data_IF_167713797046
#
_entry.id   IF_167713797046
#
_cell.length_a   1.000
_cell.length_b   1.000
_cell.length_c   1.000
_cell.angle_alpha   90.00
_cell.angle_beta   90.00
_cell.angle_gamma   90.00
#
_symmetry.space_group_name_H-M   'P 1'
#
loop_
_entity.id
_entity.type
_entity.pdbx_description
1 polymer ?
#
# COMPACT_ATOMS: atom_id res chain seq x y z
N UNK A 1 -8.02 -6.83 3.58
CA UNK A 1 -7.18 -7.68 2.46
C UNK A 1 -8.18 -8.61 1.16
N UNK A 2 -8.44 -9.06 0.11
CA UNK A 2 -9.05 -9.75 -0.76
C UNK A 2 -8.09 -11.09 -1.18
N UNK A 3 -7.26 -10.97 -1.02
CA UNK A 3 -6.06 -12.06 -1.57
C UNK A 3 -5.21 -11.86 -0.93
N UNK A 4 -4.23 -13.00 -0.99
CA UNK A 4 -2.99 -12.81 -0.41
C UNK A 4 -1.95 -13.16 -1.78
N UNK A 5 -1.44 -12.26 -1.88
CA UNK A 5 -0.32 -11.54 -3.26
C UNK A 5 1.05 -11.97 -3.22
N UNK A 6 1.83 -13.06 -3.80
CA UNK A 6 2.87 -13.41 -3.35
C UNK A 6 3.70 -13.15 -5.27
N UNK A 7 4.93 -12.93 -4.80
CA UNK A 7 6.33 -12.67 -5.57
C UNK A 7 7.08 -13.73 -5.89
N UNK A 8 7.37 -13.90 -6.89
CA UNK A 8 8.94 -14.90 -6.36
C UNK A 8 10.07 -14.31 -7.37
N UNK A 9 10.69 -13.48 -6.61
CA UNK A 9 11.60 -12.42 -7.03
C UNK A 9 13.62 -12.77 -6.96
N UNK A 10 14.19 -12.33 -8.30
CA UNK A 10 15.60 -12.80 -7.87
C UNK A 10 16.34 -11.87 -7.87
N UNK A 11 17.23 -11.49 -7.09
CA UNK A 11 18.11 -10.36 -6.94
C UNK A 11 19.57 -10.46 -7.24
N UNK A 12 19.76 -11.50 -8.23
CA UNK A 12 21.04 -11.58 -8.86
C UNK A 12 21.95 -10.58 -9.32
N UNK A 13 21.18 -9.67 -9.68
CA UNK A 13 21.80 -8.17 -9.89
C UNK A 13 21.45 -7.20 -8.86
N UNK A 14 21.91 -7.00 -8.24
CA UNK A 14 21.77 -5.75 -6.85
C UNK A 14 21.43 -4.43 -7.65
N UNK A 15 21.55 -3.94 -8.66
CA UNK A 15 20.51 -3.04 -9.03
C UNK A 15 19.00 -3.00 -9.32
N UNK A 16 18.76 -4.33 -9.70
CA UNK A 16 16.87 -3.86 -9.70
C UNK A 16 16.71 -5.63 -9.55
N UNK A 17 15.43 -5.70 -8.74
CA UNK A 17 14.95 -6.96 -8.73
C UNK A 17 14.05 -7.76 -10.07
N UNK A 18 14.68 -8.75 -10.32
CA UNK A 18 13.57 -9.45 -11.43
C UNK A 18 12.96 -10.12 -11.22
N UNK A 19 11.25 -10.08 -11.46
CA UNK A 19 10.14 -10.64 -10.66
C UNK A 19 10.34 -12.05 -12.02
N UNK A 20 10.21 -13.18 -11.35
CA UNK A 20 10.12 -14.10 -12.16
C UNK A 20 9.15 -15.08 -12.02
N UNK A 21 8.13 -14.79 -11.28
CA UNK A 21 6.60 -14.89 -11.05
C UNK A 21 5.96 -14.28 -10.27
N UNK A 22 4.01 -14.26 -10.11
CA UNK A 22 3.19 -13.78 -9.24
C UNK A 22 2.09 -14.28 -9.15
N UNK A 23 1.50 -14.52 -7.85
CA UNK A 23 0.66 -15.33 -7.69
C UNK A 23 -0.30 -14.48 -6.60
N UNK A 24 -2.27 -14.62 -7.06
CA UNK A 24 -2.71 -13.98 -6.19
C UNK A 24 -3.80 -15.20 -5.73
N UNK A 25 -3.77 -15.59 -4.28
CA UNK A 25 -4.59 -16.32 -4.13
C UNK A 25 -6.02 -15.76 -3.09
N UNK A 26 -7.05 -15.81 -3.77
CA UNK A 26 -7.88 -15.26 -3.00
C UNK A 26 -8.62 -15.67 -1.36
N UNK A 27 -8.80 -14.45 -0.59
CA UNK A 27 -9.53 -15.29 0.57
C UNK A 27 -10.54 -15.39 0.55
N UNK A 28 -11.12 -16.94 1.41
CA UNK A 28 -12.37 -17.29 1.77
C UNK A 28 -13.39 -15.99 2.73
N UNK A 29 -14.45 -15.86 1.50
CA UNK A 29 -15.82 -15.23 2.49
C UNK A 29 -15.53 -15.16 4.09
N UNK A 30 -15.40 -16.21 4.93
CA UNK A 30 -15.20 -16.66 6.19
C UNK A 30 -13.95 -16.26 6.83
N UNK A 31 -12.40 -16.16 5.97
CA UNK A 31 -11.55 -15.83 6.19
C UNK A 31 -11.50 -14.35 6.54
N UNK A 32 -12.48 -13.66 5.43
CA UNK A 32 -12.87 -11.97 5.43
C UNK A 32 -13.25 -11.47 6.40
N UNK A 33 -14.46 -12.32 6.81
CA UNK A 33 -15.05 -12.02 7.79
C UNK A 33 -14.83 -11.97 9.08
N UNK A 34 -13.37 -12.82 9.40
CA UNK A 34 -12.72 -13.08 10.32
C UNK A 34 -11.54 -11.80 10.45
N UNK A 35 -11.15 -11.34 9.59
CA UNK A 35 -10.11 -10.16 9.80
C UNK A 35 -10.93 -9.24 10.39
N UNK A 36 -11.91 -8.71 9.13
CA UNK A 36 -12.38 -7.22 9.27
C UNK A 36 -13.11 -7.83 10.78
N UNK A 37 -13.36 -8.52 11.67
CA UNK A 37 -14.02 -8.61 13.13
C UNK A 37 -13.25 -8.18 13.88
N UNK A 38 -11.37 -8.85 13.61
CA UNK A 38 -10.81 -8.60 14.67
C UNK A 38 -10.45 -6.83 13.87
N UNK A 39 -10.90 -6.51 12.88
CA UNK A 39 -10.38 -5.18 12.87
C UNK A 39 -10.75 -4.04 13.48
N UNK A 40 -12.43 -4.59 13.63
CA UNK A 40 -13.15 -3.93 14.16
C UNK A 40 -13.97 -3.46 15.72
N UNK A 41 -13.55 -4.92 16.39
CA UNK A 41 -13.84 -5.58 17.55
C UNK A 41 -12.88 -5.18 18.39
N UNK A 42 -12.75 -3.90 19.07
CA UNK A 42 -12.07 -3.87 19.95
C UNK A 42 -11.62 -4.81 21.40
N UNK A 43 -12.62 -5.20 21.21
CA UNK A 43 -13.13 -6.78 22.18
C UNK A 43 -12.80 -7.95 22.24
N UNK A 44 -12.32 -8.57 20.85
CA UNK A 44 -12.28 -9.47 19.84
C UNK A 44 -10.95 -10.13 20.78
N UNK A 45 -11.86 -11.43 21.46
CA UNK A 45 -10.64 -12.70 22.56
C UNK A 45 -9.57 -12.76 21.51
N UNK A 46 -8.52 -13.25 22.63
CA UNK A 46 -7.04 -13.34 21.65
C UNK A 46 -6.79 -14.98 21.67
N UNK A 47 -7.71 -15.77 21.64
CA UNK A 47 -7.35 -17.04 21.33
C UNK A 47 -8.51 -16.73 19.89
N UNK A 48 -8.82 -15.73 19.86
CA UNK A 48 -9.98 -15.97 18.30
C UNK A 48 -8.54 -15.35 17.40
N UNK A 49 -7.17 -14.10 17.64
CA UNK A 49 -6.83 -13.69 17.44
C UNK A 49 -5.90 -14.78 16.84
N UNK A 50 -5.10 -15.74 17.59
CA UNK A 50 -4.28 -16.65 17.59
C UNK A 50 -4.80 -17.65 16.45
N UNK A 51 -6.10 -18.31 16.69
CA UNK A 51 -6.53 -19.13 15.86
C UNK A 51 -6.38 -18.57 14.45
N UNK A 52 -6.63 -17.11 14.58
CA UNK A 52 -6.64 -16.81 13.00
C UNK A 52 -5.32 -16.14 12.54
N UNK A 53 -4.21 -15.95 13.31
CA UNK A 53 -2.73 -16.03 13.36
C UNK A 53 -2.14 -17.25 12.16
N UNK A 54 -2.81 -18.76 12.87
CA UNK A 54 -2.73 -19.90 12.85
C UNK A 54 -3.46 -20.26 11.16
N UNK A 55 -4.46 -19.72 11.10
CA UNK A 55 -5.14 -19.53 9.62
C UNK A 55 -4.58 -18.88 8.71
N UNK A 56 -4.19 -17.39 8.85
CA UNK A 56 -3.29 -16.86 7.68
C UNK A 56 -1.70 -17.65 7.35
N UNK A 57 -1.34 -18.52 8.42
CA UNK A 57 -0.06 -19.19 8.19
C UNK A 57 -0.51 -20.15 7.11
N UNK A 58 -1.64 -20.68 7.36
CA UNK A 58 -1.86 -21.99 5.88
C UNK A 58 -1.88 -22.11 4.82
N UNK A 59 -3.00 -20.77 4.81
CA UNK A 59 -3.23 -19.91 3.03
C UNK A 59 -1.86 -19.38 2.57
N UNK A 60 -1.06 -18.42 3.51
CA UNK A 60 0.22 -18.32 3.11
C UNK A 60 0.96 -19.80 2.58
N UNK A 61 1.09 -20.33 3.17
CA UNK A 61 1.88 -21.51 2.96
C UNK A 61 1.32 -21.94 1.84
N UNK A 62 0.14 -22.40 0.91
CA UNK A 62 -0.82 -22.60 0.25
C UNK A 62 -0.36 -21.66 -0.89
N UNK A 63 -0.40 -20.13 -0.57
CA UNK A 63 -0.03 -19.14 -2.00
C UNK A 63 1.25 -19.39 -2.19
N UNK A 64 2.01 -19.77 -1.66
CA UNK A 64 3.86 -19.93 -1.71
C UNK A 64 3.78 -21.08 -2.67
N UNK A 65 3.17 -22.33 -2.23
CA UNK A 65 3.46 -23.52 -3.03
C UNK A 65 3.00 -23.57 -4.17
N UNK A 66 1.02 -23.00 -4.52
CA UNK A 66 1.07 -22.57 -5.69
C UNK A 66 1.84 -21.57 -6.60
N UNK A 67 2.45 -20.43 -5.80
CA UNK A 67 3.37 -19.63 -7.00
C UNK A 67 4.59 -20.38 -7.54
N UNK A 68 5.43 -21.14 -6.05
CA UNK A 68 6.69 -22.29 -6.66
C UNK A 68 5.97 -23.33 -7.89
N UNK A 69 5.20 -23.99 -7.56
CA UNK A 69 4.33 -24.55 -8.76
C UNK A 69 4.37 -24.08 -10.20
N UNK A 70 3.93 -22.88 -10.11
CA UNK A 70 3.32 -22.30 -11.03
C UNK A 70 4.82 -21.95 -12.07
N UNK A 71 5.84 -21.49 -11.48
CA UNK A 71 7.23 -21.09 -11.48
C UNK A 71 7.88 -22.74 -11.81
N UNK A 72 7.88 -23.52 -11.54
CA UNK A 72 8.77 -24.61 -11.77
C UNK A 72 10.23 -24.66 -10.82
N UNK A 73 9.59 -23.91 -9.93
CA UNK A 73 10.98 -23.75 -8.65
C UNK A 73 10.95 -24.30 -8.02
N UNK A 74 11.72 -25.16 -6.85
CA UNK A 74 11.97 -26.36 -5.80
C UNK A 74 11.97 -25.34 -4.56
N UNK A 75 11.61 -25.65 -3.19
CA UNK A 75 11.78 -24.56 -2.02
C UNK A 75 13.02 -24.43 -1.50
N UNK A 76 13.66 -25.93 -1.93
CA UNK A 76 15.50 -25.74 -1.45
C UNK A 76 16.01 -24.18 -2.62
N UNK A 77 15.31 -23.83 -3.85
CA UNK A 77 16.26 -22.77 -4.49
C UNK A 77 15.15 -21.40 -3.80
N UNK A 78 15.00 -21.45 -3.09
CA UNK A 78 14.35 -20.49 -2.71
C UNK A 78 15.33 -19.86 -0.94
N UNK A 79 15.63 -18.83 -0.96
CA UNK A 79 16.42 -18.53 0.15
C UNK A 79 15.57 -17.93 1.63
N UNK A 80 14.69 -17.54 1.18
CA UNK A 80 13.92 -17.07 2.16
C UNK A 80 12.41 -16.87 1.80
N UNK A 81 11.44 -16.38 2.76
CA UNK A 81 10.05 -16.47 2.53
C UNK A 81 9.88 -14.40 3.02
N UNK A 82 9.66 -13.63 2.33
CA UNK A 82 9.27 -12.44 2.98
C UNK A 82 7.90 -12.26 3.46
N UNK A 83 7.18 -12.38 4.65
CA UNK A 83 5.77 -12.22 5.14
C UNK A 83 5.52 -11.16 6.02
N UNK A 84 5.02 -10.41 5.24
CA UNK A 84 4.16 -9.34 5.93
C UNK A 84 3.50 -9.57 7.26
N UNK A 85 2.50 -10.63 6.61
CA UNK A 85 1.48 -10.97 7.77
C UNK A 85 -0.06 -9.73 7.89
N UNK A 86 -1.16 -9.90 8.60
CA UNK A 86 -2.27 -8.76 8.37
C UNK A 86 -1.98 -8.43 9.51
N UNK A 87 -1.88 -7.08 9.48
CA UNK A 87 -2.17 -6.02 10.10
C UNK A 87 -3.39 -5.84 10.94
N UNK A 88 -3.84 -6.31 11.94
CA UNK A 88 -4.65 -6.35 13.19
C UNK A 88 -4.73 -4.88 14.16
N UNK A 89 -3.21 -4.39 14.07
CA UNK A 89 -3.29 -2.87 15.63
C UNK A 89 -2.13 -1.97 14.92
N UNK A 90 -1.83 -0.98 15.07
CA UNK A 90 -0.60 -0.05 14.23
C UNK A 90 -1.05 0.94 15.09
N UNK A 91 -0.38 1.44 16.14
CA UNK A 91 -0.29 2.43 17.24
C UNK A 91 1.30 2.73 17.42
N UNK A 92 1.91 3.54 16.21
CA UNK A 92 3.34 3.61 16.73
C UNK A 92 3.42 4.86 17.87
N UNK A 93 2.59 5.49 18.23
CA UNK A 93 2.58 6.62 19.21
C UNK A 93 2.00 6.60 20.67
N UNK A 94 2.55 7.23 20.95
CA UNK A 94 2.51 7.52 23.02
C UNK A 94 3.65 6.43 23.44
N UNK A 95 3.32 6.34 24.56
CA UNK A 95 4.15 5.73 25.52
C UNK A 95 4.54 4.83 25.59
N UNK A 96 3.43 4.01 24.58
CA UNK A 96 3.20 2.21 24.47
C UNK A 96 3.04 2.39 23.01
N UNK A 97 4.20 2.53 22.68
CA UNK A 97 4.11 2.04 20.94
C UNK A 97 4.20 0.79 20.20
N UNK A 98 3.69 0.54 19.90
CA UNK A 98 3.13 -1.08 19.24
C UNK A 98 2.31 -0.97 17.74
N UNK A 99 2.66 -2.31 17.04
CA UNK A 99 2.21 -2.69 15.70
C UNK A 99 2.23 -4.69 16.01
N UNK A 100 0.74 -5.03 15.44
CA UNK A 100 0.35 -6.20 15.68
C UNK A 100 0.08 -7.25 14.22
N UNK A 101 1.04 -7.57 13.37
CA UNK A 101 0.76 -8.24 12.13
C UNK A 101 0.44 -9.64 12.59
N UNK A 102 -0.25 -10.19 12.52
CA UNK A 102 -0.37 -11.77 12.23
C UNK A 102 -0.45 -12.96 11.41
N UNK A 103 -0.24 -14.07 10.95
CA UNK A 103 -0.01 -14.68 10.09
C UNK A 103 1.23 -15.59 10.63
N UNK A 104 1.38 -16.68 11.42
CA UNK A 104 2.52 -17.41 12.46
C UNK A 104 3.42 -17.68 11.23
N UNK A 105 4.95 -17.03 11.65
CA UNK A 105 5.88 -17.10 10.83
C UNK A 105 6.62 -18.52 10.90
N UNK A 106 6.41 -19.40 12.13
CA UNK A 106 7.26 -20.69 12.55
C UNK A 106 6.30 -21.64 11.58
N UNK A 107 5.36 -21.59 11.88
CA UNK A 107 4.30 -22.45 11.25
C UNK A 107 4.14 -22.51 9.71
N UNK A 108 4.41 -21.58 8.93
CA UNK A 108 4.98 -21.00 7.76
C UNK A 108 6.14 -21.30 7.51
N UNK A 109 6.85 -21.25 8.09
CA UNK A 109 8.49 -21.85 8.06
C UNK A 109 8.37 -23.48 7.89
N UNK A 110 7.72 -23.88 8.55
CA UNK A 110 6.99 -25.57 9.11
C UNK A 110 6.73 -26.00 7.90
N UNK A 111 5.85 -25.49 7.38
CA UNK A 111 4.63 -25.67 6.33
C UNK A 111 5.51 -25.86 5.03
N UNK A 112 6.34 -24.68 4.99
CA UNK A 112 7.05 -24.65 3.65
C UNK A 112 8.43 -25.37 3.38
N UNK A 113 8.93 -25.74 4.53
CA UNK A 113 10.48 -25.94 4.53
C UNK A 113 11.42 -24.91 4.36
N UNK A 114 10.89 -24.23 4.22
CA UNK A 114 11.69 -22.38 3.75
C UNK A 114 12.18 -21.40 5.41
N UNK A 115 12.78 -21.12 4.81
CA UNK A 115 13.19 -19.89 5.94
C UNK A 115 12.26 -18.31 5.84
N UNK A 116 11.90 -17.97 6.90
CA UNK A 116 10.82 -16.94 6.97
C UNK A 116 11.68 -15.47 7.67
N UNK A 117 11.05 -14.67 6.96
CA UNK A 117 11.67 -13.60 6.81
C UNK A 117 10.25 -12.69 7.95
N UNK A 118 10.30 -11.78 8.96
CA UNK A 118 8.75 -11.31 8.89
C UNK A 118 9.03 -10.23 10.35
N UNK A 119 7.64 -9.69 10.80
CA UNK A 119 7.71 -8.46 12.01
C UNK A 119 8.69 -7.74 11.91
N UNK A 120 8.42 -7.12 10.29
CA UNK A 120 9.25 -5.76 9.66
C UNK A 120 9.11 -4.74 10.76
N UNK A 121 7.87 -4.66 10.74
CA UNK A 121 7.81 -3.26 11.26
C UNK A 121 7.89 -2.75 12.70
N UNK A 122 8.14 -3.83 14.04
CA UNK A 122 8.59 -3.72 15.39
C UNK A 122 10.12 -3.13 15.86
N UNK A 123 10.83 -3.30 14.74
CA UNK A 123 12.42 -2.65 14.66
C UNK A 123 12.25 -1.05 14.59
N UNK A 124 11.55 -0.70 13.87
CA UNK A 124 11.48 0.64 13.29
C UNK A 124 10.65 1.21 14.61
N UNK A 125 9.95 0.90 14.99
CA UNK A 125 9.27 1.69 16.34
C UNK A 125 9.66 1.67 17.33
N UNK A 126 10.56 0.46 17.84
CA UNK A 126 11.65 0.51 18.83
C UNK A 126 12.77 1.58 18.53
N UNK A 127 12.90 1.84 17.48
CA UNK A 127 13.91 2.70 17.33
C UNK A 127 13.34 4.22 17.09
N UNK A 128 12.09 4.47 17.80
CA UNK A 128 11.13 5.68 17.70
C UNK A 128 10.66 6.08 16.37
N UNK A 129 10.65 5.36 15.83
CA UNK A 129 9.62 5.14 14.13
C UNK A 129 8.36 5.21 14.21
N UNK A 130 7.57 5.32 13.08
CA UNK A 130 6.14 4.74 13.78
C UNK A 130 6.42 3.41 12.08
N UNK A 131 7.09 2.56 12.13
CA UNK A 131 6.55 1.31 11.25
C UNK A 131 5.95 1.36 10.08
N UNK A 132 5.99 2.38 9.56
CA UNK A 132 5.10 2.55 8.26
C UNK A 132 5.71 3.81 8.12
N UNK A 133 5.49 4.53 6.30
CA UNK A 133 5.55 2.94 5.66
C UNK A 133 6.86 2.85 5.00
N UNK A 134 7.17 1.59 4.80
CA UNK A 134 8.51 0.93 4.86
C UNK A 134 8.72 0.87 3.25
N UNK A 135 7.56 0.73 1.97
CA UNK A 135 7.70 0.71 0.69
C UNK A 135 8.65 1.46 -0.06
N UNK A 136 8.81 3.04 0.31
CA UNK A 136 9.37 3.90 0.26
C UNK A 136 11.19 3.60 0.23
N UNK A 137 11.73 2.92 1.23
CA UNK A 137 12.99 2.20 1.26
C UNK A 137 13.52 1.37 -0.24
N UNK A 138 12.21 0.08 -0.05
CA UNK A 138 12.15 -0.35 -1.76
C UNK A 138 12.40 0.75 -3.31
N UNK A 139 11.22 1.37 -3.10
CA UNK A 139 11.44 2.71 -3.99
C UNK A 139 12.21 3.50 -4.90
N UNK A 140 13.33 3.69 -3.68
CA UNK A 140 14.50 4.02 -4.03
C UNK A 140 15.54 3.04 -4.86
N UNK A 141 15.23 1.92 -4.50
CA UNK A 141 16.13 0.92 -5.12
C UNK A 141 15.84 0.53 -7.03
N UNK A 142 14.53 1.46 -7.17
CA UNK A 142 13.52 1.53 -8.61
C UNK A 142 14.30 2.45 -9.42
N UNK A 143 14.78 3.77 -8.89
CA UNK A 143 14.62 4.83 -9.89
C UNK A 143 16.14 5.16 -9.87
N UNK A 144 17.20 5.94 -10.62
CA UNK A 144 18.02 6.34 -10.97
C UNK A 144 18.34 7.37 -9.86
N UNK A 145 19.50 7.96 -9.02
CA UNK A 145 19.87 9.17 -8.23
C UNK A 145 19.77 9.92 -8.56
N UNK A 146 19.88 10.39 -9.94
CA UNK A 146 20.57 11.68 -10.17
C UNK A 146 18.75 12.20 -11.05
N UNK A 147 17.72 11.67 -10.62
CA UNK A 147 16.38 12.04 -11.20
C UNK A 147 15.04 12.36 -10.00
N UNK A 148 14.30 12.97 -9.75
CA UNK A 148 13.50 12.85 -8.85
C UNK A 148 12.28 12.13 -9.38
N UNK A 149 11.73 11.17 -8.37
CA UNK A 149 10.41 10.55 -9.13
C UNK A 149 9.79 10.47 -7.95
N UNK A 150 8.50 10.23 -8.26
CA UNK A 150 7.48 9.96 -7.40
C UNK A 150 6.44 8.23 -7.50
N UNK A 151 6.37 7.93 -6.36
CA UNK A 151 5.45 6.66 -6.29
C UNK A 151 4.39 7.46 -5.73
N UNK A 152 3.26 7.34 -6.86
CA UNK A 152 1.59 7.18 -6.38
C UNK A 152 1.24 6.16 -6.21
N UNK A 153 0.99 5.82 -4.79
CA UNK A 153 -0.52 4.67 -4.89
C UNK A 153 -1.81 5.24 -4.36
N UNK A 154 -2.31 5.21 -5.36
CA UNK A 154 -3.64 4.90 -5.16
C UNK A 154 -4.70 4.11 -4.84
N UNK A 155 -4.77 3.94 -3.53
CA UNK A 155 -5.74 2.97 -2.82
C UNK A 155 -7.00 3.35 -2.41
N UNK A 156 -7.50 3.08 -1.47
CA UNK A 156 -8.59 3.83 -0.48
C UNK A 156 -7.92 5.01 -0.40
N UNK A 157 -7.33 5.31 0.04
CA UNK A 157 -6.53 6.31 0.29
C UNK A 157 -5.40 6.41 -0.54
N UNK A 158 -4.96 7.38 -0.91
CA UNK A 158 -4.06 8.26 -2.42
C UNK A 158 -2.57 8.46 -0.91
N UNK A 159 -1.59 7.89 -1.09
CA UNK A 159 0.23 8.20 -0.62
C UNK A 159 0.75 8.49 -1.42
N UNK A 160 2.10 9.21 -1.27
CA UNK A 160 2.95 9.72 -2.62
C UNK A 160 4.26 9.11 -1.48
N UNK A 161 5.18 8.53 -2.53
CA UNK A 161 6.88 8.73 -2.02
C UNK A 161 7.32 9.32 -2.88
N UNK A 162 8.25 10.65 -2.54
CA UNK A 162 9.03 11.40 -3.24
C UNK A 162 10.31 10.86 -2.95
N UNK A 163 10.99 10.74 -3.90
CA UNK A 163 12.47 9.84 -4.08
C UNK A 163 13.40 10.93 -4.71
N UNK A 164 14.46 11.47 -3.96
CA UNK A 164 14.96 12.49 -4.62
C UNK A 164 16.91 12.00 -4.67
N UNK A 165 17.57 12.31 -5.16
CA UNK A 165 19.46 12.19 -4.76
C UNK A 165 19.34 11.37 -3.17
N UNK A 166 19.15 12.81 -1.88
CA UNK A 166 19.81 13.08 -1.25
C UNK A 166 18.23 12.67 0.33
N UNK A 167 17.44 12.42 -0.10
CA UNK A 167 16.35 12.09 0.72
C UNK A 167 14.74 11.35 0.40
N UNK A 168 14.13 10.79 0.91
CA UNK A 168 12.37 10.38 0.57
C UNK A 168 12.17 10.40 1.39
N UNK A 169 10.56 11.53 0.81
CA UNK A 169 9.44 11.75 1.39
C UNK A 169 8.43 10.93 0.99
N UNK A 170 7.68 10.51 2.14
CA UNK A 170 6.30 9.88 2.19
C UNK A 170 5.15 10.25 3.05
N UNK A 171 4.12 10.23 2.13
CA UNK A 171 2.66 10.78 3.30
C UNK A 171 1.99 10.59 2.25
N UNK A 172 0.60 10.88 2.97
CA UNK A 172 -0.65 10.64 2.64
C UNK A 172 -1.32 11.91 2.13
N UNK A 173 -1.79 12.10 0.47
CA UNK A 173 -2.29 12.97 -0.28
C UNK A 173 -3.36 13.30 0.08
N UNK A 174 -3.86 12.44 0.26
CA UNK A 174 -6.13 12.34 0.66
C UNK A 174 -7.07 11.70 0.33
N UNK A 175 -8.11 11.32 -0.03
CA UNK A 175 -9.06 9.96 0.05
C UNK A 175 -8.49 9.84 -1.90
N UNK A 176 -8.33 8.41 -2.11
CA UNK A 176 -8.33 7.52 -3.30
C UNK A 176 -9.38 7.51 -3.74
N UNK A 177 -9.52 6.01 -4.09
CA UNK A 177 -10.83 5.57 -4.15
C UNK A 177 -12.37 5.46 -3.03
N UNK A 178 -11.53 5.67 -1.96
CA UNK A 178 -12.75 5.57 -0.82
C UNK A 178 -14.30 6.33 -1.21
N UNK A 179 -13.91 7.11 -1.60
CA UNK A 179 -14.67 8.27 -1.47
C UNK A 179 -15.75 7.87 -2.62
N UNK A 180 -15.21 7.78 -4.05
CA UNK A 180 -15.52 6.68 -5.39
C UNK A 180 -16.50 5.85 -4.82
N UNK A 181 -15.85 4.82 -4.59
CA UNK A 181 -16.38 3.46 -4.18
C UNK A 181 -17.37 3.18 -3.41
N UNK A 182 -17.41 4.46 -2.55
CA UNK A 182 -18.35 4.23 -1.30
C UNK A 182 -19.94 4.69 -2.24
N UNK A 183 -19.09 5.83 -2.83
CA UNK A 183 -20.50 6.76 -3.39
C UNK A 183 -21.54 6.20 -4.25
N UNK A 184 -20.61 5.29 -5.48
CA UNK A 184 -20.81 4.36 -6.34
C UNK A 184 -21.61 3.71 -5.93
N UNK A 185 -21.29 2.61 -4.47
CA UNK A 185 -22.09 1.34 -3.64
C UNK A 185 -23.33 2.38 -3.47
N UNK A 186 -23.50 3.47 -3.14
CA UNK A 186 -24.74 4.02 -2.48
C UNK A 186 -25.53 4.31 -3.33
N UNK A 187 -25.23 4.57 -4.65
CA UNK A 187 -26.13 4.76 -5.62
C UNK A 187 -26.60 3.95 -7.30
N UNK A 188 -25.35 3.02 -7.26
CA UNK A 188 -25.43 2.84 -8.75
C UNK A 188 -25.42 0.95 -8.21
N UNK A 189 -24.81 0.73 -6.38
CA UNK A 189 -24.48 -0.70 -6.22
C UNK A 189 -23.82 -1.46 -6.77
N UNK A 190 -22.50 -0.76 -7.00
CA UNK A 190 -21.73 -1.64 -7.77
C UNK A 190 -20.31 -1.02 -6.41
N UNK A 191 -19.22 -1.77 -6.73
CA UNK A 191 -18.40 -1.97 -5.47
C UNK A 191 -17.60 -0.83 -5.87
N UNK A 192 -17.09 -0.47 -7.11
CA UNK A 192 -16.30 0.41 -7.85
C UNK A 192 -16.66 1.05 -8.89
N UNK A 193 -16.25 2.06 -9.40
CA UNK A 193 -16.24 2.93 -11.10
C UNK A 193 -15.47 2.44 -12.01
N UNK A 194 -15.62 1.48 -12.60
CA UNK A 194 -14.74 0.88 -13.33
C UNK A 194 -14.68 1.92 -14.38
N UNK A 195 -13.28 1.42 -15.00
CA UNK A 195 -12.87 2.90 -16.02
C UNK A 195 -13.29 3.97 -15.97
N UNK A 196 -13.76 4.40 -14.81
CA UNK A 196 -14.09 5.90 -14.05
C UNK A 196 -15.08 6.16 -15.10
N UNK A 197 -16.02 5.16 -15.62
CA UNK A 197 -17.11 5.14 -16.68
C UNK A 197 -18.45 6.39 -16.39
N UNK A 198 -18.88 6.21 -14.83
CA UNK A 198 -19.92 6.58 -14.43
C UNK A 198 -19.54 8.15 -14.25
N UNK A 199 -18.44 8.35 -13.50
CA UNK A 199 -17.80 10.07 -13.48
C UNK A 199 -17.53 10.80 -14.59
N UNK A 200 -17.78 9.63 -15.57
CA UNK A 200 -17.56 10.40 -17.17
C UNK A 200 -18.92 10.66 -17.51
N UNK A 201 -19.68 10.69 -17.05
CA UNK A 201 -21.02 11.04 -17.24
C UNK A 201 -21.32 12.18 -16.84
N UNK A 202 -20.69 12.39 -15.77
CA UNK A 202 -20.78 13.62 -14.79
C UNK A 202 -19.95 14.50 -15.38
N UNK A 203 -20.68 16.01 -14.78
CA UNK A 203 -19.28 17.39 -14.76
C UNK A 203 -18.78 17.65 -13.43
N UNK A 204 -17.55 18.30 -13.51
CA UNK A 204 -17.10 18.86 -12.27
C UNK A 204 -17.84 19.83 -11.65
N UNK A 205 -18.15 19.86 -10.36
CA UNK A 205 -19.09 20.76 -9.53
C UNK A 205 -17.85 21.61 -9.08
N UNK A 206 -17.19 22.62 -9.72
CA UNK A 206 -16.19 23.61 -8.86
C UNK A 206 -16.84 23.91 -7.41
N UNK A 207 -17.80 24.59 -7.43
CA UNK A 207 -17.93 24.90 -6.12
C UNK A 207 -18.34 23.78 -4.93
N UNK A 208 -18.60 22.72 -5.46
CA UNK A 208 -18.35 21.73 -4.36
C UNK A 208 -16.74 21.50 -4.43
N UNK A 209 -15.90 21.07 -5.11
CA UNK A 209 -14.94 20.85 -5.43
C UNK A 209 -13.65 21.56 -4.24
N UNK A 210 -14.12 23.18 -4.35
CA UNK A 210 -13.06 24.18 -3.55
C UNK A 210 -14.07 23.96 -2.26
N UNK A 211 -14.84 23.48 -1.60
CA UNK A 211 -15.32 23.66 -0.34
C UNK A 211 -14.38 21.72 0.02
N UNK A 212 -14.94 21.14 -0.51
CA UNK A 212 -13.68 19.73 -0.61
C UNK A 212 -12.40 19.79 -0.06
N UNK A 213 -11.76 20.90 -1.07
CA UNK A 213 -10.64 21.15 -1.09
C UNK A 213 -10.33 21.88 0.42
N UNK A 214 -11.38 22.79 0.66
CA UNK A 214 -10.93 23.69 1.69
C UNK A 214 -10.84 22.94 3.51
N UNK A 215 -10.82 21.65 3.37
CA UNK A 215 -11.12 20.89 3.89
C UNK A 215 -9.50 20.59 5.07
N UNK A 216 -9.11 21.45 6.47
CA UNK A 216 -8.33 21.77 7.02
C UNK A 216 -6.82 20.69 6.52
N UNK A 217 -7.10 19.26 6.22
CA UNK A 217 -5.94 18.37 5.82
C UNK A 217 -5.18 18.62 4.82
N UNK A 218 -5.78 19.27 3.66
CA UNK A 218 -5.23 19.58 2.33
C UNK A 218 -4.30 21.00 2.48
N UNK A 219 -4.97 21.24 3.67
CA UNK A 219 -3.56 22.51 3.81
C UNK A 219 -2.38 22.66 5.06
N UNK A 220 -2.36 21.00 5.26
CA UNK A 220 -1.32 20.51 6.08
C UNK A 220 0.22 20.42 5.32
N UNK A 221 1.16 20.92 5.77
CA UNK A 221 2.02 20.48 5.11
C UNK A 221 2.17 18.81 5.62
N UNK A 222 3.46 18.00 4.39
CA UNK A 222 3.77 17.04 4.92
C UNK A 222 4.59 16.72 5.98
N UNK A 223 5.36 15.71 6.11
CA UNK A 223 4.80 14.69 6.22
C UNK A 223 3.28 14.13 7.10
N UNK A 224 2.39 13.93 6.65
CA UNK A 224 0.86 13.32 6.79
C UNK A 224 0.36 12.57 6.73
N UNK A 225 -0.94 11.84 7.80
CA UNK A 225 -1.53 10.68 7.22
C UNK A 225 -3.19 10.92 7.42
N UNK A 226 -3.91 9.89 7.13
CA UNK A 226 -5.09 10.01 7.29
C UNK A 226 -5.42 8.78 6.71
N UNK A 227 -7.03 8.18 7.18
CA UNK A 227 -7.54 6.87 6.83
C UNK A 227 -9.20 7.09 6.38
N UNK A 228 -9.37 6.11 5.93
CA UNK A 228 -11.03 5.67 5.91
C UNK A 228 -11.88 6.04 7.03
N UNK A 229 -11.55 6.29 8.13
CA UNK A 229 -12.14 6.29 9.21
C UNK A 229 -12.64 8.50 9.04
N UNK A 230 -11.70 8.94 8.74
CA UNK A 230 -11.55 10.44 8.23
C UNK A 230 -12.26 10.28 6.97
N UNK A 231 -12.08 9.91 5.99
CA UNK A 231 -12.40 10.26 4.54
C UNK A 231 -13.40 9.26 4.31
N UNK A 232 -14.94 9.79 4.49
CA UNK A 232 -16.12 8.53 4.86
C UNK A 232 -17.11 9.11 3.83
N UNK A 233 -18.40 8.48 3.44
CA UNK A 233 -19.63 9.14 3.22
C UNK A 233 -20.35 10.35 4.68
N UNK A 234 -19.65 10.04 5.73
CA UNK A 234 -20.54 10.85 6.69
C UNK A 234 -19.70 12.14 6.19
N UNK A 235 -18.28 11.78 5.97
CA UNK A 235 -17.37 13.63 5.76
C UNK A 235 -18.21 14.25 5.01
N UNK A 236 -18.38 12.95 3.31
CA UNK A 236 -18.57 13.74 2.03
C UNK A 236 -19.94 14.63 2.38
N UNK A 237 -20.89 13.94 3.17
CA UNK A 237 -22.11 14.45 3.37
C UNK A 237 -22.32 15.98 3.83
N UNK A 238 -21.21 16.57 4.81
CA UNK A 238 -21.05 17.43 5.42
C UNK A 238 -20.98 18.97 4.24
N UNK A 239 -21.49 18.40 3.18
CA UNK A 239 -20.86 19.48 1.88
C UNK A 239 -22.47 19.14 0.98
N UNK A 240 -23.54 19.31 1.73
CA UNK A 240 -24.65 19.08 0.60
C UNK A 240 -24.69 18.51 -0.49
N UNK A 241 -24.07 17.27 -0.43
CA UNK A 241 -24.54 16.86 -2.06
C UNK A 241 -25.28 16.25 -2.40
N UNK A 242 -26.76 16.00 -1.94
CA UNK A 242 -27.69 15.21 -1.87
C UNK A 242 -28.36 16.06 -2.73
N UNK A 243 -28.04 17.43 -2.96
CA UNK A 243 -28.76 18.26 -3.93
C UNK A 243 -28.50 18.51 -5.69
N UNK A 244 -27.08 17.25 -5.29
CA UNK A 244 -26.36 17.14 -6.66
C UNK A 244 -26.86 16.41 -7.48
N UNK A 245 -26.63 16.49 -8.68
CA UNK A 245 -26.64 14.90 -9.70
C UNK A 245 -25.58 13.98 -9.45
N UNK A 246 -25.87 12.81 -8.93
CA UNK A 246 -24.91 11.99 -8.56
C UNK A 246 -24.10 11.84 -9.25
N UNK A 247 -23.72 11.34 -10.56
CA UNK A 247 -22.41 11.50 -11.41
C UNK A 247 -21.96 12.41 -11.42
N UNK A 248 -22.27 13.67 -11.08
CA UNK A 248 -21.32 14.93 -11.14
C UNK A 248 -21.05 15.27 -9.72
N UNK A 249 -21.03 14.38 -8.42
CA UNK A 249 -20.57 14.58 -7.77
C UNK A 249 -19.15 13.62 -7.67
N UNK A 250 -19.25 11.74 -8.27
CA UNK A 250 -18.97 11.10 -8.51
C UNK A 250 -17.31 11.92 -9.61
N UNK A 251 -18.01 12.57 -10.20
CA UNK A 251 -16.94 13.15 -11.48
C UNK A 251 -15.80 14.28 -10.26
N UNK A 252 -16.74 15.00 -9.60
CA UNK A 252 -15.75 16.05 -8.43
C UNK A 252 -15.11 14.87 -7.83
N UNK A 253 -15.49 13.93 -7.06
CA UNK A 253 -14.79 13.43 -6.04
C UNK A 253 -13.17 12.46 -6.81
N UNK A 254 -13.63 11.83 -8.29
CA UNK A 254 -12.33 11.75 -8.94
C UNK A 254 -11.29 13.17 -9.46
N UNK A 255 -11.92 14.34 -9.54
CA UNK A 255 -10.96 15.39 -9.64
C UNK A 255 -10.63 15.93 -8.31
N UNK A 256 -10.87 15.18 -7.15
CA UNK A 256 -10.32 15.85 -5.91
C UNK A 256 -9.03 14.86 -5.89
N UNK A 257 -9.60 13.65 -5.65
CA UNK A 257 -8.44 12.82 -5.67
C UNK A 257 -6.47 12.97 -6.54
N UNK A 258 -7.24 13.69 -7.71
CA UNK A 258 -6.39 14.07 -8.33
C UNK A 258 -5.56 15.31 -8.54
N UNK A 259 -6.29 16.54 -8.17
CA UNK A 259 -6.17 17.47 -7.65
C UNK A 259 -5.24 17.54 -5.93
N UNK A 260 -6.01 17.06 -5.37
CA UNK A 260 -4.77 16.92 -4.19
C UNK A 260 -3.35 16.13 -4.20
N UNK A 261 -3.32 14.91 -5.11
CA UNK A 261 -2.07 14.13 -5.41
C UNK A 261 -0.99 15.02 -6.16
N UNK A 262 -1.86 15.84 -7.25
CA UNK A 262 -0.98 17.01 -7.85
C UNK A 262 -0.50 18.45 -6.82
N UNK A 263 -1.14 18.44 -6.15
CA UNK A 263 -0.69 19.59 -5.37
C UNK A 263 0.19 19.39 -4.20
N UNK A 264 -0.05 17.63 -3.58
CA UNK A 264 1.47 17.56 -2.99
C UNK A 264 2.76 17.40 -3.64
N UNK A 265 2.47 17.29 -4.99
CA UNK A 265 3.74 17.12 -5.70
C UNK A 265 4.25 18.28 -6.73
N UNK A 266 3.35 19.93 -5.99
CA UNK A 266 3.32 20.80 -6.99
C UNK A 266 4.69 21.52 -6.84
N UNK A 267 5.13 21.63 -5.66
CA UNK A 267 6.57 22.20 -5.27
C UNK A 267 7.58 21.15 -5.73
N UNK A 268 7.41 19.78 -6.42
CA UNK A 268 8.43 19.16 -6.19
C UNK A 268 8.96 18.68 -7.93
N UNK A 269 9.83 19.11 -8.20
CA UNK A 269 10.43 18.97 -9.61
C UNK A 269 10.74 17.38 -10.11
N UNK A 270 9.22 17.28 -10.29
CA UNK A 270 9.28 15.32 -10.33
C UNK A 270 9.62 15.19 -11.87
N UNK A 271 10.51 13.69 -12.20
CA UNK A 271 10.72 13.61 -13.93
C UNK A 271 9.34 13.08 -14.67
N UNK A 272 9.15 11.85 -13.48
CA UNK A 272 8.41 10.66 -13.50
C UNK A 272 7.49 10.54 -12.45
N UNK A 273 6.24 10.35 -12.11
CA UNK A 273 5.58 9.73 -11.29
C UNK A 273 4.79 8.80 -11.70
N UNK A 274 5.17 7.34 -10.96
CA UNK A 274 4.84 6.28 -10.70
C UNK A 274 3.68 6.01 -10.32
N UNK A 275 2.36 5.18 -11.06
CA UNK A 275 1.36 5.26 -10.30
C UNK A 275 1.44 4.06 -10.05
N UNK A 276 0.59 3.57 -8.97
CA UNK A 276 -0.11 2.10 -8.32
C UNK A 276 -1.01 2.26 -7.72
N UNK A 277 -1.62 0.72 -7.37
CA UNK A 277 -3.14 0.42 -6.92
C UNK A 277 -4.37 0.65 -7.80
N UNK A 278 -5.01 0.62 -7.01
CA UNK A 278 -6.63 0.00 -8.18
C UNK A 278 -6.80 1.48 -8.80
N UNK A 279 -6.74 2.53 -8.81
CA UNK A 279 -7.19 4.07 -8.88
C UNK A 279 -6.21 4.05 -9.79
N UNK A 280 -5.25 3.61 -10.51
CA UNK A 280 -4.56 3.42 -12.03
C UNK A 280 -5.11 2.26 -12.66
N UNK A 281 -6.33 2.25 -12.70
CA UNK A 281 -7.69 1.19 -13.75
C UNK A 281 -8.37 2.28 -14.01
N UNK A 282 -8.45 3.59 -13.42
CA UNK A 282 -9.63 4.57 -13.17
C UNK A 282 -8.94 5.50 -14.52
N UNK A 283 -9.41 5.12 -16.08
CA UNK A 283 -8.54 6.01 -17.44
C UNK A 283 -8.62 7.49 -17.03
N UNK A 284 -10.16 7.68 -16.72
CA UNK A 284 -9.95 9.17 -16.73
C UNK A 284 -9.48 10.19 -15.26
N UNK A 285 -9.16 9.15 -14.32
CA UNK A 285 -8.05 9.44 -13.17
C UNK A 285 -6.77 9.66 -13.62
N UNK A 286 -6.50 8.82 -14.04
CA UNK A 286 -4.90 8.74 -14.87
C UNK A 286 -5.09 10.02 -15.79
N UNK A 287 -5.93 10.60 -16.78
CA UNK A 287 -5.84 11.41 -17.82
C UNK A 287 -5.70 12.71 -17.07
N UNK A 288 -6.25 13.08 -15.69
CA UNK A 288 -6.46 14.02 -14.92
C UNK A 288 -5.16 14.44 -14.45
N UNK A 289 -4.55 12.57 -13.83
CA UNK A 289 -3.39 12.98 -12.79
C UNK A 289 -2.34 13.77 -14.25
N UNK A 290 -1.76 12.85 -15.38
CA UNK A 290 -1.38 13.42 -16.52
C UNK A 290 -1.30 15.02 -16.76
N UNK A 291 -2.57 15.22 -17.30
CA UNK A 291 -2.88 16.97 -17.71
C UNK A 291 -1.78 17.66 -16.15
N UNK A 292 -2.52 17.14 -14.97
CA UNK A 292 -2.33 18.39 -13.68
C UNK A 292 -0.67 18.06 -13.41
N UNK A 293 -0.30 17.41 -13.55
CA UNK A 293 1.48 16.83 -13.06
C UNK A 293 2.22 17.28 -14.59
N UNK A 294 2.15 17.87 -15.65
CA UNK A 294 2.84 18.05 -16.81
C UNK A 294 3.37 19.36 -16.33
N UNK A 295 5.21 19.39 -16.62
CA UNK A 295 5.51 18.36 -17.47
C UNK A 295 6.39 17.15 -17.07
N UNK A 296 6.38 16.54 -16.05
CA UNK A 296 6.10 15.11 -15.38
C UNK A 296 5.34 14.13 -16.26
N UNK A 297 6.30 13.07 -16.42
CA UNK A 297 5.35 12.04 -16.87
C UNK A 297 4.84 10.98 -15.95
N UNK A 298 3.42 11.07 -16.23
CA UNK A 298 2.67 9.81 -15.54
C UNK A 298 2.89 8.57 -16.07
N UNK A 299 3.39 7.49 -15.39
CA UNK A 299 3.17 5.90 -16.01
C UNK A 299 3.30 5.36 -15.28
N UNK A 300 2.55 3.97 -15.08
CA UNK A 300 2.30 2.81 -14.28
C UNK A 300 3.69 2.12 -14.18
N UNK A 301 3.75 1.32 -12.99
CA UNK A 301 5.00 0.64 -12.18
C UNK A 301 5.69 -0.32 -13.76
N UNK A 302 4.93 -0.95 -14.58
CA UNK A 302 5.28 -2.03 -15.44
C UNK A 302 6.21 -0.94 -16.50
N UNK A 303 6.53 -0.01 -16.45
CA UNK A 303 7.57 0.78 -17.37
C UNK A 303 9.10 0.24 -17.13
N UNK A 304 9.18 0.19 -15.20
CA UNK A 304 10.40 -0.20 -14.77
C UNK A 304 10.02 -1.73 -14.34
N UNK A 305 9.80 -2.58 -15.03
CA UNK A 305 9.60 -4.03 -14.22
C UNK A 305 8.56 -4.55 -13.74
N UNK A 306 8.20 -3.26 -12.84
CA UNK A 306 7.16 -4.16 -11.92
C UNK A 306 5.83 -3.67 -12.08
N UNK A 307 5.29 -4.97 -11.44
CA UNK A 307 3.17 -5.10 -11.59
C UNK A 307 3.08 -4.05 -10.84
N UNK A 308 2.29 -3.34 -10.57
CA UNK A 308 1.74 -2.09 -9.65
C UNK A 308 0.77 -3.41 -8.67
N UNK A 309 0.29 -4.27 -8.57
CA UNK A 309 -0.80 -5.58 -8.14
C UNK A 309 0.49 -5.91 -7.23
N UNK A 310 1.67 -6.07 -7.71
CA UNK A 310 2.92 -7.01 -6.43
C UNK A 310 3.78 -5.85 -5.88
N UNK A 311 3.45 -5.04 -6.06
CA UNK A 311 4.19 -3.70 -5.79
C UNK A 311 4.60 -4.47 -4.19
N UNK A 312 4.24 -4.50 -3.19
CA UNK A 312 4.09 -4.72 -1.96
C UNK A 312 4.62 -6.09 -1.71
N UNK A 313 3.93 -7.14 -2.45
CA UNK A 313 4.79 -8.53 -2.47
C UNK A 313 6.31 -8.21 -2.51
N UNK A 314 6.68 -7.57 -3.71
CA UNK A 314 7.89 -7.45 -4.37
C UNK A 314 8.70 -6.82 -3.30
N UNK A 315 8.38 -5.59 -2.87
CA UNK A 315 9.16 -5.30 -1.57
C UNK A 315 9.30 -5.42 -0.42
N UNK A 316 8.21 -6.53 0.01
CA UNK A 316 8.76 -6.88 1.01
C UNK A 316 9.57 -8.58 0.77
N UNK A 317 10.10 -9.18 -0.42
CA UNK A 317 10.57 -9.91 -0.93
C UNK A 317 12.36 -9.27 -0.50
N UNK A 318 11.90 -7.91 -1.15
CA UNK A 318 13.69 -7.32 -0.76
C UNK A 318 13.67 -6.93 0.40
N UNK A 319 13.08 -6.39 1.42
CA UNK A 319 13.10 -6.22 2.66
C UNK A 319 13.44 -7.53 3.51
N UNK A 320 13.19 -8.84 3.12
CA UNK A 320 13.66 -10.08 3.10
C UNK A 320 15.19 -10.27 3.26
N UNK A 321 15.57 -9.77 1.97
CA UNK A 321 16.82 -9.89 1.48
C UNK A 321 17.96 -9.00 2.18
N UNK A 322 17.50 -7.91 2.69
CA UNK A 322 17.86 -6.67 3.35
C UNK A 322 18.07 -7.60 4.94
N UNK A 323 17.31 -8.00 5.45
CA UNK A 323 17.13 -8.78 6.43
C UNK A 323 18.31 -9.77 7.09
N UNK A 324 18.53 -10.55 5.38
CA UNK A 324 19.63 -12.23 5.58
C UNK A 324 20.78 -10.97 5.37
N UNK A 325 21.34 -9.94 4.90
CA UNK A 325 22.58 -9.38 4.39
C UNK A 325 22.79 -8.69 5.42
N UNK A 326 21.84 -8.49 6.42
CA UNK A 326 22.48 -7.44 7.52
C UNK A 326 22.31 -5.67 7.08
N UNK A 327 21.26 -5.63 6.14
CA UNK A 327 21.48 -4.02 5.58
C UNK A 327 20.44 -3.59 5.87
N UNK A 328 20.44 -2.36 6.14
CA UNK A 328 19.02 -1.65 6.91
C UNK A 328 17.86 -1.87 5.84
N UNK A 329 16.72 -1.78 6.21
CA UNK A 329 15.60 -1.87 5.12
C UNK A 329 14.67 -0.33 5.85
N UNK A 330 14.72 0.34 6.19
CA UNK A 330 13.94 1.68 6.71
C UNK A 330 15.01 2.76 6.33
N UNK A 331 13.98 4.05 5.92
CA UNK A 331 14.27 5.13 5.77
C UNK A 331 13.88 5.88 7.13
N UNK A 332 15.22 6.35 7.83
CA UNK A 332 14.39 7.65 8.94
C UNK A 332 13.69 8.70 8.72
N UNK A 333 14.05 8.98 7.93
CA UNK A 333 13.44 10.47 7.30
C UNK A 333 11.70 10.54 6.84
N UNK A 334 11.46 8.79 6.40
CA UNK A 334 10.25 8.47 6.25
C UNK A 334 9.05 8.26 7.30
N UNK A 335 10.11 7.33 8.16
CA UNK A 335 9.33 6.66 9.41
C UNK A 335 9.60 7.30 10.49
N UNK A 336 10.42 8.40 10.99
CA UNK A 336 11.00 8.93 11.67
C UNK A 336 11.72 8.18 12.90
N UNK A 337 12.02 6.99 12.45
CA UNK A 337 13.24 6.52 13.48
C UNK A 337 14.56 7.14 13.58
N UNK A 338 15.45 6.54 14.96
CA UNK A 338 16.04 7.39 15.18
C UNK A 338 17.72 7.52 14.34
N UNK A 339 17.31 6.72 12.80
CA UNK A 339 18.49 6.15 12.29
C UNK A 339 18.02 4.58 11.65
N UNK A 340 19.59 4.37 10.70
CA UNK A 340 18.84 2.92 10.07
C UNK A 340 18.99 1.80 10.76
N UNK A 341 18.11 0.66 10.14
CA UNK A 341 17.65 -0.57 11.20
C UNK A 341 17.39 -1.62 10.24
N UNK A 342 17.66 -2.53 10.78
CA UNK A 342 18.04 -3.84 9.52
C UNK A 342 16.32 -4.14 10.02
N UNK A 343 15.12 -4.44 9.62
CA UNK A 343 14.31 -4.71 9.34
C UNK A 343 14.43 -5.89 9.10
N UNK A 344 12.58 -6.72 10.55
CA UNK A 344 12.54 -8.34 10.59
C UNK A 344 13.62 -9.05 11.31
N UNK A 345 12.70 -10.66 11.24
CA UNK A 345 13.27 -11.35 12.13
C UNK A 345 13.00 -12.57 11.32
N UNK A 346 14.81 -13.52 11.38
CA UNK A 346 14.89 -14.35 10.56
C UNK A 346 13.99 -15.86 11.09
N UNK A 347 12.95 -16.70 11.03
CA UNK A 347 12.48 -17.79 11.83
C UNK A 347 12.80 -18.72 10.37
N UNK A 348 14.43 -19.61 11.07
CA UNK A 348 14.93 -20.65 10.58
C UNK A 348 14.29 -21.35 9.55
N UNK A 349 14.38 -22.44 8.48
CA UNK A 349 13.56 -23.68 8.20
C UNK A 349 14.16 -24.94 8.84
N UNK A 350 13.40 -25.64 9.08
CA UNK A 350 13.76 -27.08 9.78
C UNK A 350 14.99 -27.84 8.81
N UNK A 351 15.87 -28.83 9.70
CA UNK A 351 17.13 -29.09 8.38
C UNK A 351 16.44 -30.03 7.90
#
# INVERSE_FOLDING_TARGET
>A
ADAVDAALVSFADEQQPTVLCTESLALSESLKSRIVACLTDAGTPVDVICDLDVALAKIYAASVTRLLQKADVKPADVEAIGSHGQTLLHQPNGANAFTLQVGDNHLLAELTGMSVVGDFRRRDIAAGGQGAPLVPAFHKTLVEDDQTSAFLNIGGIANVSVIAANHVIGFDTGPGNTLCDAWIRQHQQLDFDADGAWAKEGIINEALLDRLLADPYFSQDGPKSTGQDYFNLTWLHRFDVAALRPEDVQRTLVELTARSAAKALSSINCRCVYICGGGRLNTLMVERLESLLAPAKVVDTHSIGIDPDFMEAIAFAWLAKQCIDGIPGNVPEVTGASGPRVLGVIYPKTH
#
